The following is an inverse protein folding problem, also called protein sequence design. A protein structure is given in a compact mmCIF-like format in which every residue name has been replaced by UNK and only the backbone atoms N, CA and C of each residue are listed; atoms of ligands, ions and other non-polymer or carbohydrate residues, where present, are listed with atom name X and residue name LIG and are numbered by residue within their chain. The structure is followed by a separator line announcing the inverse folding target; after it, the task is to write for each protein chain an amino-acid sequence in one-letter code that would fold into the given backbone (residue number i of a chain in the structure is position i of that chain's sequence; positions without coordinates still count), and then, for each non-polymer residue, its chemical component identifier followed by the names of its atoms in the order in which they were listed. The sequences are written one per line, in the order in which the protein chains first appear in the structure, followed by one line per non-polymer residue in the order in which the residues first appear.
data_IF_672004053508
#
_entry.id   IF_672004053508
#
_cell.length_a   1.000
_cell.length_b   1.000
_cell.length_c   1.000
_cell.angle_alpha   90.00
_cell.angle_beta   90.00
_cell.angle_gamma   90.00
#
_symmetry.space_group_name_H-M   'P 1'
#
loop_
_entity.id
_entity.type
_entity.pdbx_description
1 polymer ?
#
# COMPACT_ATOMS: atom_id res chain seq x y z
N UNK A 1 10.46 7.06 -1.50
CA UNK A 1 10.35 6.07 -1.98
C UNK A 1 8.58 5.71 -2.11
N UNK A 2 8.32 5.02 -3.19
CA UNK A 2 6.95 4.37 -3.24
C UNK A 2 6.99 2.90 -3.15
N UNK A 3 5.76 2.84 -2.25
CA UNK A 3 5.23 1.68 -1.99
C UNK A 3 4.40 0.98 -3.26
N UNK A 4 5.03 -0.08 -3.75
CA UNK A 4 3.91 -0.61 -4.89
C UNK A 4 3.56 -2.08 -4.57
N UNK A 5 3.16 -2.49 -5.35
CA UNK A 5 1.88 -3.54 -5.03
C UNK A 5 3.09 -4.45 -5.93
N UNK A 6 3.16 -5.80 -5.55
CA UNK A 6 3.91 -6.94 -5.42
C UNK A 6 3.25 -7.92 -6.14
N UNK A 7 2.23 -7.67 -6.91
CA UNK A 7 1.26 -8.76 -7.82
C UNK A 7 -0.25 -7.75 -8.07
N UNK A 8 -0.62 -8.02 -8.86
CA UNK A 8 -1.74 -7.86 -9.44
C UNK A 8 -3.48 -8.10 -8.41
N UNK A 9 -3.86 -7.57 -7.90
CA UNK A 9 -4.89 -8.30 -7.13
C UNK A 9 -5.97 -6.26 -7.00
N UNK A 10 -6.97 -7.06 -6.16
CA UNK A 10 -8.07 -5.39 -5.35
C UNK A 10 -7.26 -5.21 -4.06
N UNK A 11 -7.23 -3.88 -3.70
CA UNK A 11 -7.27 -3.34 -2.59
C UNK A 11 -7.85 -3.25 -1.99
N UNK A 12 -8.29 -4.52 -0.68
CA UNK A 12 -9.51 -4.56 0.34
C UNK A 12 -9.11 -3.28 1.27
N UNK A 13 -8.29 -3.00 1.38
CA UNK A 13 -8.68 -1.51 2.69
C UNK A 13 -6.72 -0.95 2.24
N UNK A 14 -7.44 0.52 3.16
CA UNK A 14 -5.54 1.15 3.13
C UNK A 14 -5.49 1.59 4.68
N UNK A 15 -4.44 1.40 5.16
CA UNK A 15 -4.77 1.70 6.82
C UNK A 15 -3.82 2.73 6.56
N UNK A 16 -3.47 3.49 6.26
CA UNK A 16 -3.21 4.75 6.56
C UNK A 16 -3.62 5.78 5.93
N UNK A 17 -3.14 7.02 6.24
CA UNK A 17 -3.40 8.36 5.69
C UNK A 17 -2.63 9.40 5.50
N UNK A 18 -2.44 10.47 4.27
CA UNK A 18 -1.72 11.27 4.33
C UNK A 18 -1.33 11.94 5.60
N UNK A 19 -0.12 12.02 5.57
CA UNK A 19 0.53 12.83 6.80
C UNK A 19 0.91 11.76 7.94
N UNK A 20 0.75 10.45 7.85
CA UNK A 20 0.71 9.69 8.88
C UNK A 20 2.51 9.19 9.21
N UNK A 21 3.13 9.20 10.28
CA UNK A 21 4.33 8.54 10.10
C UNK A 21 4.46 7.42 10.54
N UNK A 22 5.18 6.56 8.99
CA UNK A 22 5.65 4.93 8.99
C UNK A 22 6.73 4.34 9.15
N UNK A 23 6.66 3.57 9.69
CA UNK A 23 7.74 2.76 9.82
C UNK A 23 8.01 0.94 8.86
N UNK A 24 9.25 0.87 8.81
CA UNK A 24 9.15 -0.12 8.07
C UNK A 24 8.33 -1.18 7.70
N UNK A 25 8.14 -1.51 9.17
CA UNK A 25 7.40 -2.91 9.55
C UNK A 25 5.47 -2.04 9.36
N UNK A 26 5.20 -0.65 9.08
CA UNK A 26 3.97 -0.31 9.28
C UNK A 26 2.99 -1.18 8.28
N UNK A 27 1.95 -1.44 8.73
CA UNK A 27 0.89 -1.90 7.30
C UNK A 27 0.30 -0.38 6.89
N UNK A 28 -0.14 -0.22 5.56
CA UNK A 28 -0.24 0.63 4.53
C UNK A 28 -1.05 0.06 3.74
N UNK A 29 -1.97 -1.20 3.44
CA UNK A 29 -2.69 -1.63 3.17
C UNK A 29 -2.79 -3.32 2.86
N UNK A 30 -3.59 -3.67 2.18
CA UNK A 30 -4.20 -5.12 2.19
C UNK A 30 -4.51 -5.32 0.99
N UNK A 31 -3.80 -6.34 0.05
CA UNK A 31 -3.94 -6.70 -0.74
C UNK A 31 -4.63 -8.09 -1.21
N UNK A 32 -5.95 -8.30 -1.93
CA UNK A 32 -6.48 -9.65 -2.11
C UNK A 32 -5.62 -10.32 -3.81
N UNK A 33 -5.27 -11.47 -3.60
CA UNK A 33 -4.53 -11.59 -5.01
C UNK A 33 -5.08 -13.22 -4.95
N UNK A 34 -5.97 -13.80 -5.57
CA UNK A 34 -5.62 -15.42 -5.91
C UNK A 34 -6.33 -16.16 -4.70
N UNK A 35 -7.06 -15.03 -4.12
CA UNK A 35 -8.17 -15.30 -3.09
C UNK A 35 -7.67 -15.30 -1.79
N UNK A 36 -6.26 -14.98 -2.11
CA UNK A 36 -5.60 -14.55 -0.48
C UNK A 36 -5.37 -13.14 0.29
N UNK A 37 -5.72 -12.62 1.27
CA UNK A 37 -5.15 -11.18 1.30
C UNK A 37 -3.80 -11.63 1.45
N UNK A 38 -3.02 -10.28 1.29
CA UNK A 38 -1.47 -10.08 1.36
C UNK A 38 -1.13 -8.49 2.03
N UNK A 39 -0.52 -9.01 3.16
CA UNK A 39 -0.42 -7.20 3.61
C UNK A 39 0.96 -6.36 2.65
N UNK A 40 0.74 -5.44 2.69
CA UNK A 40 2.14 -4.39 2.29
C UNK A 40 2.05 -3.81 3.21
N UNK A 41 3.47 -3.61 3.58
CA UNK A 41 4.25 -2.92 4.60
C UNK A 41 4.64 -1.83 3.63
N UNK A 42 5.34 -0.67 4.60
CA UNK A 42 5.90 0.62 4.00
C UNK A 42 7.46 0.20 3.21
N UNK A 43 8.02 -0.63 4.44
CA UNK A 43 9.51 -0.72 3.25
C UNK A 43 10.51 0.03 4.01
N UNK A 44 10.20 1.36 4.67
CA UNK A 44 10.60 2.48 4.93
C UNK A 44 10.34 3.28 5.89
N UNK A 45 10.81 4.15 6.62
CA UNK A 45 10.84 4.85 7.64
C UNK A 45 10.51 6.16 7.20
N UNK A 46 9.23 6.89 7.42
CA UNK A 46 9.08 8.22 6.70
C UNK A 46 7.42 8.77 7.26
N UNK A 47 7.54 9.88 6.40
CA UNK A 47 5.56 10.12 6.43
C UNK A 47 5.21 9.82 4.71
N UNK A 48 3.91 9.09 4.77
CA UNK A 48 2.84 9.21 4.00
C UNK A 48 2.58 10.22 3.15
N UNK A 49 3.15 10.62 2.04
CA UNK A 49 2.88 12.24 1.33
C UNK A 49 2.00 11.66 0.56
N UNK A 50 1.34 10.45 -0.38
CA UNK A 50 -0.11 10.41 -0.90
C UNK A 50 0.24 9.39 -1.02
N UNK A 51 -1.31 8.93 -1.31
CA UNK A 51 -2.22 7.55 -1.39
C UNK A 51 -2.53 7.70 -2.63
N UNK A 52 -2.09 6.58 -3.70
CA UNK A 52 -2.74 6.01 -5.13
C UNK A 52 -3.75 5.36 -5.60
N UNK A 53 -4.64 4.89 -4.25
CA UNK A 53 -5.33 3.84 -4.64
C UNK A 53 -6.28 3.68 -3.72
N UNK A 54 -7.36 3.34 -3.55
CA UNK A 54 -8.56 3.27 -2.71
C UNK A 54 -9.00 1.98 -2.23
N UNK A 55 -9.58 1.39 -1.15
CA UNK A 55 -10.34 0.33 -0.70
C UNK A 55 -11.23 -0.05 -2.35
N UNK A 56 -11.32 -1.17 -3.09
CA UNK A 56 -11.61 -1.81 -3.84
C UNK A 56 -11.25 -1.67 -5.77
N UNK A 57 -10.13 -0.86 -5.61
CA UNK A 57 -9.41 -0.25 -6.65
C UNK A 57 -8.08 -1.76 -7.25
N UNK A 58 -8.65 -1.74 -8.35
CA UNK A 58 -7.77 -2.94 -8.94
C UNK A 58 -6.61 -2.82 -9.37
N UNK A 59 -5.27 -2.85 -8.97
CA UNK A 59 -4.01 -2.97 -9.31
C UNK A 59 -2.88 -3.79 -10.33
N UNK A 60 -1.84 -3.12 -10.75
CA UNK A 60 -1.07 -4.28 -11.44
C UNK A 60 0.29 -4.47 -10.47
N UNK A 61 1.32 -5.48 -10.91
CA UNK A 61 2.16 -5.47 -10.41
C UNK A 61 3.13 -4.18 -10.61
N UNK A 62 3.61 -3.42 -9.50
CA UNK A 62 4.32 -2.42 -9.82
C UNK A 62 3.67 -0.98 -9.98
N UNK A 63 2.23 -1.27 -9.39
CA UNK A 63 1.57 0.09 -9.40
C UNK A 63 1.88 0.55 -7.61
N UNK A 64 1.51 1.97 -8.14
CA UNK A 64 2.11 2.65 -6.84
C UNK A 64 0.66 2.69 -5.83
N UNK A 65 1.12 2.46 -4.50
CA UNK A 65 0.14 2.05 -3.65
C UNK A 65 -0.25 3.46 -2.74
N UNK A 66 1.10 3.79 -2.10
CA UNK A 66 1.38 5.31 -1.71
C UNK A 66 3.10 5.38 -2.00
N UNK A 67 2.82 6.89 -1.63
CA UNK A 67 4.53 7.33 -1.36
C UNK A 67 4.78 7.85 -0.17
N UNK A 68 6.01 7.40 0.54
CA UNK A 68 6.85 7.82 1.72
C UNK A 68 7.66 8.77 1.63
N UNK A 69 7.78 9.95 2.39
CA UNK A 69 8.73 10.85 2.31
C UNK A 69 9.92 10.52 3.65
#
# INVERSE_FOLDING_TARGET
KQVTAPMPGTIVSVKVNVGDKVEAGTLVAVLEAMKMENEIFAGVDGTVAGISVSAGDSVNSGDVIVSVN
#
